data_IF_778611182122
#
_entry.id   IF_778611182122
#
_cell.length_a   1.000
_cell.length_b   1.000
_cell.length_c   1.000
_cell.angle_alpha   90.00
_cell.angle_beta   90.00
_cell.angle_gamma   90.00
#
_symmetry.space_group_name_H-M   'P 1'
#
loop_
_entity.id
_entity.type
_entity.pdbx_description
1 polymer ?
#
# COMPACT_ATOMS: atom_id res chain seq x y z
N UNK A 1 9.59 -6.52 -21.12
CA UNK A 1 8.85 -6.98 -21.63
C UNK A 1 8.90 -8.69 -22.04
N UNK A 2 10.15 -9.04 -22.15
CA UNK A 2 10.38 -10.06 -22.81
C UNK A 2 10.21 -11.55 -21.80
N UNK A 3 10.30 -11.12 -20.19
CA UNK A 3 10.40 -12.25 -19.19
C UNK A 3 9.04 -12.40 -19.07
N UNK A 4 7.81 -11.73 -18.89
CA UNK A 4 6.97 -11.90 -18.35
C UNK A 4 5.91 -12.82 -19.34
N UNK A 5 6.16 -12.35 -20.50
CA UNK A 5 5.54 -13.28 -22.26
C UNK A 5 6.32 -14.99 -22.04
N UNK A 6 7.64 -15.06 -21.38
CA UNK A 6 7.87 -16.60 -21.05
C UNK A 6 7.33 -17.05 -20.34
N UNK A 7 7.76 -16.24 -18.81
CA UNK A 7 6.46 -17.16 -18.13
C UNK A 7 4.96 -17.35 -18.11
N UNK A 8 4.50 -16.38 -19.11
CA UNK A 8 2.98 -16.94 -19.06
C UNK A 8 3.37 -17.69 -19.93
N UNK A 9 3.99 -18.07 -21.22
CA UNK A 9 4.28 -19.26 -21.86
C UNK A 9 3.98 -20.55 -21.11
N UNK A 10 5.37 -20.11 -20.55
CA UNK A 10 5.45 -21.81 -19.64
C UNK A 10 4.39 -21.91 -18.66
N UNK A 11 3.80 -20.80 -18.46
CA UNK A 11 2.51 -21.64 -17.26
C UNK A 11 1.14 -21.90 -18.87
N UNK A 12 0.90 -21.31 -19.89
CA UNK A 12 0.15 -22.26 -20.64
C UNK A 12 0.44 -23.52 -20.60
N UNK A 13 1.93 -23.92 -21.23
CA UNK A 13 2.66 -25.17 -21.40
C UNK A 13 2.64 -26.51 -19.86
N UNK A 14 2.38 -25.49 -19.07
CA UNK A 14 2.33 -26.62 -17.51
C UNK A 14 1.21 -26.93 -17.53
N UNK A 15 -0.20 -25.64 -17.48
CA UNK A 15 -1.67 -25.91 -17.37
C UNK A 15 -2.09 -27.44 -18.68
N UNK A 16 -1.83 -26.86 -19.56
CA UNK A 16 -2.06 -28.25 -20.84
C UNK A 16 -1.07 -29.52 -20.33
N UNK A 17 -0.04 -29.30 -20.03
CA UNK A 17 0.32 -30.77 -19.34
C UNK A 17 0.00 -31.89 -17.86
N UNK A 18 -0.55 -30.69 -16.73
CA UNK A 18 -0.77 -30.79 -15.46
C UNK A 18 -1.42 -29.70 -14.66
N UNK A 19 -2.76 -29.64 -15.36
CA UNK A 19 -4.28 -29.20 -14.32
C UNK A 19 -3.76 -28.88 -12.95
N UNK A 20 -2.64 -28.52 -12.28
CA UNK A 20 -2.54 -28.15 -10.82
C UNK A 20 -2.88 -26.77 -10.54
N UNK A 21 -2.43 -26.58 -9.02
CA UNK A 21 -3.18 -25.50 -8.33
C UNK A 21 -1.78 -24.23 -8.86
N UNK A 22 -0.45 -24.60 -9.00
CA UNK A 22 1.09 -23.52 -9.32
C UNK A 22 0.57 -23.55 -10.24
N UNK A 23 0.40 -24.17 -11.83
CA UNK A 23 0.28 -23.42 -13.04
C UNK A 23 -1.37 -22.68 -13.02
N UNK A 24 -1.67 -22.48 -12.67
CA UNK A 24 -2.79 -21.79 -12.36
C UNK A 24 -2.53 -20.60 -11.33
N UNK A 25 -2.17 -20.90 -10.46
CA UNK A 25 -1.89 -19.78 -9.89
C UNK A 25 -0.61 -19.00 -10.48
N UNK A 26 0.18 -19.32 -10.60
CA UNK A 26 1.46 -18.65 -11.53
C UNK A 26 1.15 -18.00 -12.58
N UNK A 27 0.17 -18.40 -13.65
CA UNK A 27 -0.51 -17.76 -14.58
C UNK A 27 -1.41 -16.60 -14.10
N UNK A 28 -2.39 -16.97 -13.30
CA UNK A 28 -3.19 -15.67 -12.68
C UNK A 28 -2.05 -14.45 -12.16
N UNK A 29 -0.98 -14.58 -10.69
CA UNK A 29 -0.12 -13.79 -10.73
C UNK A 29 0.88 -13.20 -12.19
N UNK A 30 1.24 -13.94 -12.95
CA UNK A 30 1.79 -13.17 -13.86
C UNK A 30 0.90 -11.91 -14.54
N UNK A 31 -0.65 -12.61 -14.99
CA UNK A 31 -1.13 -11.84 -15.70
C UNK A 31 -1.19 -10.66 -15.10
N UNK A 32 -2.01 -10.90 -13.67
CA UNK A 32 -1.87 -10.01 -12.87
C UNK A 32 -1.00 -8.71 -12.74
N UNK A 33 0.59 -8.71 -12.81
CA UNK A 33 1.56 -7.84 -12.91
C UNK A 33 1.44 -6.86 -14.25
N UNK A 34 1.11 -7.87 -15.05
CA UNK A 34 1.61 -7.45 -16.75
C UNK A 34 0.28 -6.50 -17.61
N UNK A 35 -0.84 -6.56 -16.78
CA UNK A 35 -1.77 -5.68 -17.01
C UNK A 35 -2.44 -4.97 -16.27
N UNK A 36 -3.04 -3.61 -16.64
CA UNK A 36 -3.86 -3.01 -16.14
C UNK A 36 -5.12 -2.52 -16.73
N UNK A 37 -5.61 -3.43 -17.75
CA UNK A 37 -6.88 -3.65 -18.52
C UNK A 37 -7.95 -4.42 -17.56
N UNK A 38 -9.05 -3.74 -17.90
CA UNK A 38 -10.32 -4.82 -17.09
C UNK A 38 -10.46 -6.21 -17.66
N UNK A 39 -9.93 -6.37 -18.86
CA UNK A 39 -10.31 -7.73 -19.44
C UNK A 39 -9.56 -8.42 -19.13
N UNK A 40 -8.63 -8.26 -18.51
CA UNK A 40 -7.14 -9.25 -17.63
C UNK A 40 -7.79 -9.63 -16.08
N UNK A 41 -8.48 -8.99 -15.64
CA UNK A 41 -9.05 -9.01 -14.51
C UNK A 41 -10.31 -10.27 -14.18
N UNK A 42 -10.72 -10.24 -15.44
CA UNK A 42 -11.82 -11.53 -15.58
C UNK A 42 -10.97 -12.91 -15.81
N UNK A 43 -10.02 -12.92 -16.46
CA UNK A 43 -8.95 -14.12 -16.97
C UNK A 43 -8.55 -14.45 -15.61
N UNK A 44 -7.96 -13.63 -14.79
CA UNK A 44 -7.49 -13.94 -13.28
C UNK A 44 -8.00 -14.07 -12.70
N UNK A 45 -9.89 -13.82 -12.46
CA UNK A 45 -10.72 -14.13 -11.60
C UNK A 45 -10.77 -15.79 -12.11
N UNK A 46 -11.12 -15.92 -13.11
CA UNK A 46 -10.93 -17.68 -13.45
C UNK A 46 -10.18 -18.79 -13.30
N UNK A 47 -8.72 -18.26 -13.57
CA UNK A 47 -7.72 -19.22 -13.18
C UNK A 47 -7.47 -18.84 -11.72
N UNK A 48 -7.19 -18.19 -10.94
CA UNK A 48 -7.94 -18.23 -9.23
C UNK A 48 -8.81 -19.14 -8.86
N UNK A 49 -10.09 -18.72 -9.28
CA UNK A 49 -11.28 -19.99 -9.02
C UNK A 49 -10.46 -20.98 -9.27
N UNK A 50 -10.09 -21.25 -10.59
CA UNK A 50 -9.85 -23.27 -11.29
C UNK A 50 -8.46 -23.49 -10.35
N UNK A 51 -7.29 -22.51 -10.06
CA UNK A 51 -6.69 -23.10 -8.73
C UNK A 51 -6.70 -23.03 -7.49
N UNK A 52 -8.40 -22.68 -7.04
CA UNK A 52 -8.67 -23.52 -5.41
C UNK A 52 -9.68 -24.39 -5.80
N UNK A 53 -9.46 -24.98 -7.01
CA UNK A 53 -10.52 -25.97 -7.41
C UNK A 53 -9.46 -27.45 -7.02
N UNK A 54 -8.24 -27.26 -7.11
CA UNK A 54 -7.15 -28.29 -7.26
C UNK A 54 -7.04 -28.25 -5.68
N UNK A 55 -6.17 -29.44 -5.23
CA UNK A 55 -5.70 -30.04 -3.99
C UNK A 55 -4.55 -29.26 -3.80
N UNK A 56 -4.91 -28.56 -2.85
CA UNK A 56 -3.79 -27.38 -2.00
C UNK A 56 -3.35 -27.77 -0.93
N UNK A 57 -2.26 -26.94 -0.23
CA UNK A 57 -1.83 -26.67 1.58
C UNK A 57 -2.63 -25.59 1.64
N UNK A 58 -3.21 -25.37 2.78
CA UNK A 58 -4.09 -24.17 3.40
C UNK A 58 -3.29 -23.10 2.73
N UNK A 59 -1.91 -22.73 3.30
CA UNK A 59 -1.02 -21.60 2.71
C UNK A 59 -1.42 -21.11 1.37
N UNK A 60 -1.19 -21.65 0.65
CA UNK A 60 -1.39 -21.58 -1.24
C UNK A 60 -2.86 -20.88 -1.19
N UNK A 61 -3.88 -22.01 -0.73
CA UNK A 61 -5.12 -21.71 -1.10
C UNK A 61 -5.19 -20.35 -0.41
N UNK A 62 -5.33 -19.82 0.73
CA UNK A 62 -5.20 -18.50 1.13
C UNK A 62 -4.50 -17.74 0.79
N UNK A 63 -3.12 -18.10 -0.11
CA UNK A 63 -2.70 -16.40 -1.07
C UNK A 63 -3.91 -16.08 -2.36
N UNK A 64 -4.30 -17.68 -2.56
CA UNK A 64 -5.17 -17.58 -3.71
C UNK A 64 -6.86 -16.68 -3.63
N UNK A 65 -6.80 -16.97 -2.55
CA UNK A 65 -8.31 -16.25 -2.22
C UNK A 65 -8.05 -14.79 -1.19
N UNK A 66 -6.63 -14.60 -1.15
CA UNK A 66 -6.47 -13.24 -0.81
C UNK A 66 -6.55 -12.64 -2.04
N UNK A 67 -5.50 -13.00 -3.21
CA UNK A 67 -5.20 -12.36 -4.00
C UNK A 67 -6.76 -12.50 -5.14
N UNK A 68 -7.48 -13.40 -5.08
CA UNK A 68 -8.93 -13.37 -5.58
C UNK A 68 -9.49 -12.29 -4.96
N UNK A 69 -9.74 -11.49 -3.75
CA UNK A 69 -10.42 -11.10 -3.14
C UNK A 69 -10.14 -9.80 -3.43
N UNK A 70 -8.66 -9.52 -3.34
CA UNK A 70 -8.38 -7.81 -4.61
C UNK A 70 -8.17 -7.83 -5.73
N UNK A 71 -8.62 -8.80 -6.44
CA UNK A 71 -8.96 -8.56 -7.52
C UNK A 71 -10.90 -7.93 -8.11
N UNK A 72 -11.25 -8.64 -6.56
CA UNK A 72 -12.56 -8.32 -6.76
C UNK A 72 -12.75 -7.13 -6.34
N UNK A 73 -11.98 -6.51 -5.15
CA UNK A 73 -11.75 -4.98 -4.87
C UNK A 73 -11.72 -4.28 -6.15
N UNK A 74 -10.84 -4.48 -6.67
CA UNK A 74 -10.17 -3.48 -7.77
C UNK A 74 -11.66 -4.01 -9.21
N UNK A 75 -12.11 -4.86 -9.41
CA UNK A 75 -13.10 -4.76 -9.91
C UNK A 75 -14.98 -4.26 -9.51
N UNK A 76 -15.12 -3.39 -7.91
CA UNK A 76 -15.69 -2.97 -7.41
C UNK A 76 -16.76 -3.76 -6.95
N UNK A 77 -16.38 -5.32 -6.90
CA UNK A 77 -17.28 -6.26 -6.08
C UNK A 77 -17.23 -6.66 -4.99
N UNK A 78 -17.67 -5.68 -3.68
CA UNK A 78 -16.73 -5.95 -2.37
C UNK A 78 -17.46 -6.96 -1.98
N UNK A 79 -18.98 -7.89 -1.98
CA UNK A 79 -19.38 -8.85 -1.92
C UNK A 79 -18.61 -9.82 -1.81
N UNK A 80 -18.46 -10.23 -3.20
CA UNK A 80 -17.17 -11.34 -3.89
C UNK A 80 -15.94 -11.22 -2.92
N UNK A 81 -15.72 -10.04 -2.94
CA UNK A 81 -14.31 -9.62 -1.78
C UNK A 81 -14.07 -9.99 -0.55
N UNK A 82 -15.21 -9.43 0.21
CA UNK A 82 -15.48 -9.88 1.26
C UNK A 82 -15.55 -11.53 1.66
N UNK A 83 -16.25 -11.99 1.07
CA UNK A 83 -15.78 -13.50 1.06
C UNK A 83 -15.02 -14.40 0.56
N UNK A 84 -14.19 -13.99 -0.34
CA UNK A 84 -12.99 -14.61 -0.48
C UNK A 84 -12.13 -14.25 0.78
N UNK A 85 -11.81 -12.94 1.50
CA UNK A 85 -11.12 -12.82 2.53
C UNK A 85 -11.77 -13.17 3.76
N UNK A 86 -12.64 -13.40 3.98
CA UNK A 86 -13.54 -14.11 5.47
C UNK A 86 -13.08 -15.97 4.98
N UNK A 87 -13.28 -16.53 3.85
CA UNK A 87 -12.76 -17.87 3.45
C UNK A 87 -11.12 -18.24 3.76
N UNK A 88 -10.24 -16.88 3.32
CA UNK A 88 -9.27 -17.38 3.39
C UNK A 88 -8.36 -17.26 5.36
N UNK A 89 -9.50 -16.47 6.04
CA UNK A 89 -9.58 -16.74 7.12
C UNK A 89 -9.85 -17.70 7.87
N UNK A 90 -11.12 -18.31 7.43
CA UNK A 90 -11.49 -19.67 7.93
C UNK A 90 -10.05 -20.71 7.75
N UNK A 91 -9.37 -20.69 6.86
CA UNK A 91 -8.05 -21.58 6.66
C UNK A 91 -7.01 -20.60 7.47
N UNK A 92 -6.78 -19.59 8.42
CA UNK A 92 -6.01 -19.19 9.04
C UNK A 92 -5.04 -18.42 8.09
N UNK A 93 -5.19 -17.86 6.84
CA UNK A 93 -4.23 -16.60 6.40
C UNK A 93 -4.81 -15.58 7.22
N UNK A 94 -4.16 -15.44 8.21
CA UNK A 94 -3.94 -13.89 9.07
C UNK A 94 -3.95 -12.38 7.88
N UNK A 95 -3.29 -12.77 6.68
CA UNK A 95 -2.91 -11.20 6.17
C UNK A 95 -4.27 -10.35 5.68
N UNK A 96 -5.52 -11.99 5.09
CA UNK A 96 -6.76 -11.32 4.80
C UNK A 96 -7.32 -10.72 5.74
N UNK A 97 -7.10 -10.14 6.43
CA UNK A 97 -7.63 -8.89 7.50
C UNK A 97 -7.65 -8.03 7.02
N UNK A 98 -6.69 -7.41 6.72
CA UNK A 98 -6.44 -6.08 5.63
C UNK A 98 -6.96 -6.09 4.64
N UNK A 99 -7.17 -6.99 3.73
CA UNK A 99 -8.16 -7.19 2.81
C UNK A 99 -9.31 -6.82 3.10
N UNK A 100 -10.04 -7.45 4.28
CA UNK A 100 -11.72 -7.12 4.24
C UNK A 100 -11.75 -5.72 5.22
N UNK A 101 -10.72 -5.43 6.07
CA UNK A 101 -10.75 -4.35 6.26
C UNK A 101 -11.12 -2.96 5.25
N UNK A 102 -9.96 -2.96 4.30
CA UNK A 102 -10.11 -2.58 3.07
C UNK A 102 -11.90 -2.35 2.58
N UNK A 103 -12.17 -3.34 2.41
CA UNK A 103 -13.75 -3.79 1.68
C UNK A 103 -14.97 -3.19 3.02
N UNK A 104 -14.91 -3.08 4.30
CA UNK A 104 -15.33 -2.17 4.99
C UNK A 104 -15.30 -0.70 4.68
N UNK A 105 -13.70 -0.47 4.49
CA UNK A 105 -13.44 0.99 3.99
C UNK A 105 -14.01 1.40 3.17
N UNK A 106 -14.10 0.55 1.98
CA UNK A 106 -15.01 1.44 0.81
C UNK A 106 -16.05 1.16 0.85
N UNK A 107 -16.87 0.63 1.80
CA UNK A 107 -18.56 0.29 2.29
C UNK A 107 -18.51 1.80 3.15
N UNK A 108 -17.76 2.50 3.36
CA UNK A 108 -17.95 3.66 4.32
C UNK A 108 -18.46 3.52 5.65
N UNK A 109 -17.77 2.13 5.76
CA UNK A 109 -17.17 1.91 7.24
C UNK A 109 -16.01 1.57 8.23
N UNK A 110 -15.82 2.97 8.50
CA UNK A 110 -14.07 2.98 9.03
C UNK A 110 -14.19 2.28 10.47
N UNK A 111 -14.93 2.25 11.04
CA UNK A 111 -15.23 1.63 12.36
C UNK A 111 -15.06 0.11 12.30
N UNK A 112 -15.76 -0.42 11.47
CA UNK A 112 -15.72 -1.64 11.28
C UNK A 112 -13.68 -2.19 10.30
N UNK A 113 -14.15 -1.53 9.74
CA UNK A 113 -12.34 -1.36 8.80
C UNK A 113 -11.22 -1.09 10.22
N UNK A 114 -11.26 -0.20 11.17
CA UNK A 114 -10.23 -0.27 12.26
C UNK A 114 -10.19 -1.11 12.90
N UNK A 115 -11.46 -1.92 13.66
CA UNK A 115 -11.88 -3.38 14.00
C UNK A 115 -11.18 -4.23 13.73
N UNK A 116 -11.29 -4.65 12.65
CA UNK A 116 -10.87 -5.89 11.76
C UNK A 116 -9.52 -5.51 11.44
N UNK A 117 -8.48 -4.71 11.30
CA UNK A 117 -7.18 -4.28 11.34
C UNK A 117 -6.88 -4.54 13.36
N UNK A 118 -7.90 -4.08 14.05
CA UNK A 118 -7.04 -4.69 15.44
C UNK A 118 -6.85 -6.13 15.66
N UNK A 119 -7.71 -6.94 14.97
CA UNK A 119 -7.38 -8.55 15.25
C UNK A 119 -6.63 -8.85 14.62
N UNK A 120 -6.15 -8.30 13.53
CA UNK A 120 -4.52 -8.59 12.76
C UNK A 120 -3.45 -8.31 13.59
N UNK A 121 -3.39 -7.04 13.84
CA UNK A 121 -2.27 -6.52 14.60
C UNK A 121 -2.14 -7.32 15.98
N UNK A 122 -3.47 -8.14 16.81
CA UNK A 122 -3.40 -9.20 17.85
C UNK A 122 -2.77 -10.29 17.52
N UNK A 123 -3.02 -10.69 16.39
CA UNK A 123 -2.11 -12.17 15.61
C UNK A 123 -1.08 -11.63 15.49
N UNK A 124 -0.68 -10.93 14.50
CA UNK A 124 -0.07 -10.49 13.56
C UNK A 124 1.71 -10.00 14.35
N UNK A 125 1.54 -9.39 16.14
CA UNK A 125 2.81 -9.00 16.98
C UNK A 125 3.72 -8.35 16.11
N UNK A 126 3.66 -7.40 16.44
CA UNK A 126 4.82 -5.95 16.00
C UNK A 126 4.63 -6.11 14.77
N UNK A 127 3.77 -5.94 14.09
CA UNK A 127 3.25 -5.82 12.44
C UNK A 127 3.33 -4.12 12.07
N UNK A 128 4.36 -3.56 12.12
CA UNK A 128 4.67 -1.64 11.32
C UNK A 128 3.61 -1.51 10.59
N UNK A 129 3.43 -2.38 9.63
CA UNK A 129 2.62 -2.12 8.35
C UNK A 129 1.17 -2.07 8.88
N UNK A 130 0.68 -3.31 10.14
CA UNK A 130 -0.76 -3.00 10.16
C UNK A 130 -1.07 -1.92 11.05
N UNK A 131 0.21 -1.29 12.16
CA UNK A 131 -0.34 -0.01 12.57
C UNK A 131 -0.22 1.36 11.71
N UNK A 132 0.21 0.83 10.48
CA UNK A 132 0.39 2.46 9.42
C UNK A 132 -0.96 2.13 8.97
N UNK A 133 -1.27 0.55 8.36
CA UNK A 133 -2.63 0.86 7.64
C UNK A 133 -3.64 0.80 8.40
N UNK A 134 -3.81 0.65 10.09
CA UNK A 134 -4.98 0.63 11.10
C UNK A 134 -5.27 2.73 10.92
N UNK A 135 -4.14 3.24 11.12
CA UNK A 135 -4.57 4.91 11.35
C UNK A 135 -5.25 5.41 9.81
N UNK A 136 -5.00 4.94 9.05
CA UNK A 136 -6.04 5.50 7.76
C UNK A 136 -7.21 5.19 8.23
N UNK A 137 -7.66 4.59 9.23
CA UNK A 137 -9.30 4.18 9.36
C UNK A 137 -9.50 4.94 10.93
N UNK A 138 -8.26 5.87 11.10
CA UNK A 138 -8.87 6.27 12.28
C UNK A 138 -9.33 7.77 12.45
N UNK A 139 -9.85 8.17 13.91
CA UNK A 139 -9.68 9.20 14.57
C UNK A 139 -8.47 9.76 15.03
N UNK A 140 -8.45 11.15 15.08
CA UNK A 140 -7.43 12.10 15.24
C UNK A 140 -6.45 11.72 16.05
N UNK A 141 -6.61 11.32 17.28
CA UNK A 141 -6.28 10.74 18.40
C UNK A 141 -5.37 9.11 18.30
N UNK A 142 -6.86 8.49 17.87
CA UNK A 142 -6.38 6.95 17.57
C UNK A 142 -4.91 7.24 16.29
N UNK A 143 -5.06 8.04 15.40
CA UNK A 143 -4.15 7.71 14.54
C UNK A 143 -2.99 8.41 14.95
N UNK A 144 -2.80 9.32 16.03
CA UNK A 144 -1.84 9.64 16.33
C UNK A 144 -1.16 7.98 17.37
N UNK A 145 -2.05 7.81 18.35
CA UNK A 145 -1.19 6.77 18.71
C UNK A 145 -0.77 5.18 18.24
N UNK A 146 -1.45 5.38 16.86
CA UNK A 146 -0.97 4.04 15.91
C UNK A 146 0.29 4.59 15.43
N UNK A 147 0.32 6.01 14.95
CA UNK A 147 1.53 6.23 14.04
C UNK A 147 3.11 6.41 15.45
N UNK A 148 2.80 7.10 16.29
CA UNK A 148 3.91 6.54 17.56
C UNK A 148 4.38 5.37 17.57
N UNK A 149 2.72 4.60 17.53
CA UNK A 149 4.08 2.80 17.47
C UNK A 149 4.69 2.44 16.32
N UNK A 150 4.44 3.12 15.21
CA UNK A 150 4.64 2.81 13.85
C UNK A 150 6.25 3.47 13.90
N UNK A 151 6.36 4.74 14.70
CA UNK A 151 7.54 5.46 14.35
C UNK A 151 8.29 4.59 15.48
N UNK A 152 7.69 3.84 16.91
CA UNK A 152 8.73 3.22 17.91
C UNK A 152 9.13 2.10 16.74
N UNK A 153 8.16 0.87 16.54
CA UNK A 153 8.98 -0.11 15.55
C UNK A 153 9.56 0.42 14.50
N UNK A 154 9.82 1.06 13.42
CA UNK A 154 10.27 1.43 12.54
C UNK A 154 10.60 2.86 12.07
N UNK A 155 11.54 3.83 12.98
CA UNK A 155 11.98 5.49 12.89
C UNK A 155 12.02 5.78 11.63
N UNK A 156 12.13 4.64 10.55
CA UNK A 156 12.68 5.22 9.18
C UNK A 156 11.29 5.19 8.61
N UNK A 157 10.07 5.05 8.81
CA UNK A 157 8.97 5.14 7.87
C UNK A 157 8.61 7.05 8.04
N UNK A 158 8.73 7.23 6.97
CA UNK A 158 8.04 8.50 6.22
C UNK A 158 6.90 9.04 6.92
N UNK A 159 5.92 8.00 6.74
CA UNK A 159 4.39 8.33 6.69
C UNK A 159 4.17 8.90 7.94
N UNK A 160 4.30 8.55 9.56
CA UNK A 160 4.36 9.17 10.71
C UNK A 160 4.46 10.56 10.96
N UNK A 161 5.85 11.06 10.39
CA UNK A 161 6.66 12.05 10.14
C UNK A 161 5.58 13.48 9.32
N UNK A 162 5.13 12.88 8.48
CA UNK A 162 4.67 13.65 7.45
C UNK A 162 2.92 13.83 8.01
N UNK A 163 2.28 12.94 8.72
CA UNK A 163 1.17 13.31 9.00
C UNK A 163 1.21 14.16 10.20
N UNK A 164 2.14 13.59 11.16
CA UNK A 164 2.44 15.02 12.32
C UNK A 164 2.88 16.08 12.13
N UNK A 165 4.01 16.17 11.10
CA UNK A 165 3.89 17.47 10.57
C UNK A 165 2.69 18.68 9.69
N UNK A 166 2.26 17.47 9.35
CA UNK A 166 0.61 18.32 8.96
C UNK A 166 -0.19 18.57 9.98
N UNK A 167 -0.39 17.88 10.57
CA UNK A 167 -1.36 17.73 11.99
C UNK A 167 -0.80 19.53 13.14
N UNK A 168 0.65 19.49 13.20
CA UNK A 168 1.10 20.12 13.82
C UNK A 168 0.64 21.75 12.76
N UNK A 169 1.30 21.41 11.50
CA UNK A 169 0.84 22.96 10.46
C UNK A 169 -0.39 23.63 10.91
N UNK A 170 -1.89 22.34 10.83
CA UNK A 170 -2.73 22.81 10.66
C UNK A 170 -3.44 23.31 12.24
N UNK A 171 -2.77 22.81 12.86
CA UNK A 171 -2.62 23.86 14.70
C UNK A 171 -2.12 25.02 14.90
N UNK A 172 -1.50 25.63 13.77
CA UNK A 172 -0.32 26.96 13.95
C UNK A 172 0.99 26.53 14.01
N UNK A 173 1.86 25.14 14.75
CA UNK A 173 2.76 25.23 15.23
C UNK A 173 3.37 25.28 14.17
N UNK A 174 3.80 25.94 13.54
CA UNK A 174 4.74 25.76 12.30
C UNK A 174 5.87 25.13 12.45
N UNK A 175 6.94 26.03 13.70
CA UNK A 175 7.82 25.70 14.24
C UNK A 175 8.51 24.39 14.59
N UNK A 176 7.29 23.27 14.71
CA UNK A 176 7.24 22.04 15.67
C UNK A 176 7.40 20.90 14.37
N UNK A 177 6.51 21.30 13.24
CA UNK A 177 5.85 21.11 12.17
C UNK A 177 7.41 20.98 10.95
N UNK A 178 8.01 21.74 11.15
CA UNK A 178 9.12 21.63 10.30
C UNK A 178 10.13 21.11 11.53
N UNK A 179 10.79 21.18 12.27
CA UNK A 179 11.50 20.53 13.30
C UNK A 179 10.92 18.74 13.02
N UNK A 180 9.89 18.53 13.26
CA UNK A 180 8.95 17.09 12.47
C UNK A 180 9.62 16.47 11.54
N UNK A 181 9.67 17.22 10.54
CA UNK A 181 10.47 16.83 9.47
C UNK A 181 11.54 16.66 9.09
N UNK A 182 12.33 17.44 9.86
CA UNK A 182 13.77 17.61 10.30
C UNK A 182 14.42 16.46 10.71
N UNK A 183 13.61 15.79 11.66
CA UNK A 183 13.64 14.83 12.10
C UNK A 183 14.06 13.16 11.29
N UNK A 184 12.81 13.21 10.49
CA UNK A 184 13.00 12.40 9.40
C UNK A 184 13.81 12.61 8.37
N UNK A 185 14.15 13.70 7.79
CA UNK A 185 15.31 14.17 7.05
C UNK A 185 16.42 13.35 7.59
N UNK A 186 16.50 13.76 8.75
CA UNK A 186 18.29 13.61 9.61
C UNK A 186 18.46 11.73 9.40
N UNK A 187 17.54 11.08 9.80
CA UNK A 187 17.71 9.82 9.10
C UNK A 187 18.12 8.88 7.63
N UNK A 188 17.24 9.49 7.13
CA UNK A 188 17.03 9.87 5.62
C UNK A 188 16.63 10.81 4.63
N UNK A 189 17.24 10.99 3.83
CA UNK A 189 17.14 12.42 2.88
C UNK A 189 16.14 11.46 1.90
N UNK A 190 14.46 11.86 2.06
CA UNK A 190 13.51 11.42 1.35
C UNK A 190 12.80 12.67 0.45
N UNK A 191 12.66 12.58 -1.13
CA UNK A 191 12.34 13.42 -2.17
C UNK A 191 11.01 14.12 -1.63
N UNK A 192 9.74 13.82 -0.97
CA UNK A 192 8.55 14.16 -0.75
C UNK A 192 8.54 14.58 0.88
N UNK A 193 9.43 14.37 1.49
CA UNK A 193 9.92 14.87 2.91
C UNK A 193 10.60 16.59 2.49
N UNK A 194 11.64 16.40 1.85
CA UNK A 194 12.16 17.83 1.13
C UNK A 194 11.12 18.74 0.41
N UNK A 195 10.01 18.01 -0.51
CA UNK A 195 9.22 19.00 -1.15
C UNK A 195 8.22 19.52 0.27
N UNK A 196 7.86 18.56 0.88
CA UNK A 196 6.86 18.89 1.99
C UNK A 196 7.55 19.83 3.01
N UNK A 197 8.75 19.84 3.27
CA UNK A 197 9.29 20.79 4.04
C UNK A 197 9.89 22.09 3.72
N UNK A 198 9.82 22.34 2.50
CA UNK A 198 10.39 23.32 1.55
C UNK A 198 8.66 23.96 1.83
N UNK A 199 7.76 23.62 1.18
CA UNK A 199 6.43 24.30 1.07
C UNK A 199 6.01 24.85 2.78
N UNK A 200 6.55 24.24 3.55
CA UNK A 200 6.19 24.33 5.14
C UNK A 200 7.20 26.01 5.00
N UNK A 201 8.23 25.99 5.04
CA UNK A 201 9.78 27.02 4.91
C UNK A 201 8.71 28.28 3.91
N UNK A 202 8.22 27.75 3.02
CA UNK A 202 7.19 28.82 2.21
C UNK A 202 6.35 29.76 2.64
N UNK A 203 5.47 28.82 3.17
CA UNK A 203 4.35 29.38 4.16
C UNK A 203 4.40 29.88 5.10
N UNK A 204 6.08 30.09 5.44
CA UNK A 204 6.36 30.82 6.78
C UNK A 204 7.20 32.09 6.38
N UNK A 205 7.10 31.74 5.20
CA UNK A 205 8.25 33.36 4.43
C UNK A 205 9.70 32.53 4.25
N UNK A 206 9.56 31.83 4.85
CA UNK A 206 11.49 31.22 4.98
C UNK A 206 12.00 30.93 3.24
N UNK A 207 12.04 31.80 2.76
CA UNK A 207 12.45 31.01 1.55
C UNK A 207 13.34 30.61 0.81
N UNK A 208 15.18 31.09 1.89
CA UNK A 208 16.46 30.60 2.73
C UNK A 208 15.86 29.19 2.76
N UNK A 209 15.47 28.76 3.75
CA UNK A 209 15.33 27.75 4.10
C UNK A 209 14.11 26.53 2.77
N UNK A 210 13.36 26.90 2.13
CA UNK A 210 12.51 26.27 1.00
C UNK A 210 13.80 25.52 -0.02
N UNK A 211 14.40 27.68 -0.18
CA UNK A 211 15.80 26.78 -1.39
C UNK A 211 16.83 26.10 -1.06
N UNK A 212 16.96 25.95 0.06
CA UNK A 212 18.05 24.99 0.43
C UNK A 212 17.35 23.42 0.25
N UNK A 213 16.13 23.16 0.48
CA UNK A 213 15.75 22.13 0.21
C UNK A 213 15.17 21.54 -1.04
N UNK A 214 15.09 22.24 -1.24
CA UNK A 214 14.79 22.27 -3.03
C UNK A 214 16.10 21.84 -3.78
N UNK A 215 17.20 22.63 -3.17
CA UNK A 215 18.91 22.14 -4.39
C UNK A 215 18.74 20.41 -3.71
N UNK A 216 18.80 20.31 -2.15
CA UNK A 216 18.95 18.96 -1.78
C UNK A 216 18.15 18.03 -2.63
N UNK A 217 16.81 18.30 -3.15
CA UNK A 217 15.57 17.43 -3.89
C UNK A 217 16.64 17.71 -5.13
N UNK A 218 17.20 18.29 -6.11
CA UNK A 218 17.43 18.04 -6.88
C UNK A 218 18.94 17.36 -6.66
N UNK A 219 19.80 17.14 -5.84
CA UNK A 219 20.89 16.56 -5.71
C UNK A 219 20.50 14.89 -5.81
N UNK A 220 19.65 14.66 -4.98
CA UNK A 220 18.97 13.12 -4.31
C UNK A 220 17.85 12.22 -6.25
N UNK A 221 17.54 13.24 -6.85
CA UNK A 221 16.77 13.08 -7.84
C UNK A 221 17.14 13.96 -8.67
N UNK A 222 18.06 14.06 -9.51
CA UNK A 222 18.31 14.63 -10.85
C UNK A 222 17.05 14.64 -12.09
N UNK A 223 16.16 13.70 -12.04
CA UNK A 223 15.74 13.27 -12.97
C UNK A 223 14.07 13.54 -12.55
N UNK A 224 13.61 13.89 -11.39
CA UNK A 224 12.37 13.59 -11.38
C UNK A 224 12.47 15.61 -11.25
N UNK A 225 12.92 16.55 -11.00
CA UNK A 225 12.69 17.94 -11.61
C UNK A 225 12.38 18.29 -12.91
N UNK A 226 13.31 17.73 -13.57
CA UNK A 226 13.40 18.34 -14.80
C UNK A 226 12.02 17.52 -15.60
N UNK A 227 11.46 16.67 -15.21
CA UNK A 227 9.94 16.59 -15.70
C UNK A 227 8.98 17.51 -15.39
N UNK A 228 9.05 18.38 -13.76
CA UNK A 228 8.45 19.24 -13.06
C UNK A 228 8.60 20.56 -13.78
N UNK A 229 10.05 21.05 -14.41
CA UNK A 229 10.43 22.21 -15.18
C UNK A 229 9.96 22.13 -16.28
N UNK A 230 9.68 21.01 -16.91
CA UNK A 230 9.04 20.77 -18.38
C UNK A 230 7.79 21.08 -18.13
N UNK A 231 6.81 20.49 -17.39
CA UNK A 231 5.38 20.45 -17.20
C UNK A 231 4.50 21.71 -16.52
N UNK A 232 5.67 22.69 -16.22
CA UNK A 232 6.02 23.98 -15.97
C UNK A 232 5.78 25.12 -16.45
N UNK A 233 6.68 24.53 -18.02
CA UNK A 233 6.96 25.43 -18.92
C UNK A 233 5.93 25.28 -20.01
N UNK A 234 5.27 24.71 -20.22
CA UNK A 234 4.01 24.41 -21.19
C UNK A 234 3.09 25.57 -21.16
N UNK A 235 2.45 26.39 -22.36
CA UNK A 235 1.98 27.56 -21.72
C UNK A 235 0.58 27.30 -21.69
#
# INVERSE_FOLDING_TARGET
MGHCKEGLRKAEDFISLMRSFEAFFLKAYALADSSHDSSCSSTVISLLQDALKCPSDRLRKGQALNNLGSVYVYCGKLDLAADCYIDALKIRHTRAHQGLARVHFLRNNKTAAYEEMTKLIEKARNNVSAYEKRSEYSERELTKADLEMVTHLDPLRIYPYRYRAAVLMDNHKKKEAIAELSRAIAFKADLNLLHLRAAFYEHIGDVMGALRDYRVAVSVDPSHEMLELHSSREP
#
